data_IF_572379718754
#
_entry.id   IF_572379718754
#
_cell.length_a   1.000
_cell.length_b   1.000
_cell.length_c   1.000
_cell.angle_alpha   90.00
_cell.angle_beta   90.00
_cell.angle_gamma   90.00
#
_symmetry.space_group_name_H-M   'P 1'
#
loop_
_entity.id
_entity.type
_entity.pdbx_description
1 polymer ?
#
# COMPACT_ATOMS: atom_id res chain seq x y z
N UNK A 1 -26.89 10.09 22.41
CA UNK A 1 -25.99 9.87 21.94
C UNK A 1 -24.78 8.76 22.76
N UNK A 2 -24.33 8.01 22.24
CA UNK A 2 -23.00 7.69 23.20
C UNK A 2 -21.93 8.27 23.25
N UNK A 3 -21.35 9.00 24.59
CA UNK A 3 -19.80 9.63 25.04
C UNK A 3 -19.32 8.44 25.10
N UNK A 4 -18.37 8.61 24.45
CA UNK A 4 -16.68 7.41 23.65
C UNK A 4 -15.60 8.38 24.40
N UNK A 5 -14.44 8.46 24.97
CA UNK A 5 -13.92 9.41 25.43
C UNK A 5 -14.00 10.92 25.65
N UNK A 6 -15.38 11.33 25.87
CA UNK A 6 -15.61 12.56 26.39
C UNK A 6 -16.04 12.98 24.89
N UNK A 7 -15.92 12.44 23.48
CA UNK A 7 -16.75 12.34 22.77
C UNK A 7 -18.08 11.67 22.14
N UNK A 8 -19.01 12.98 21.57
CA UNK A 8 -20.89 12.15 21.00
C UNK A 8 -19.95 11.82 20.07
N UNK A 9 -20.66 10.62 19.68
CA UNK A 9 -20.35 9.95 18.72
C UNK A 9 -21.66 9.31 18.17
N UNK A 10 -21.89 9.07 16.85
CA UNK A 10 -23.26 8.44 16.15
C UNK A 10 -24.29 7.31 16.72
N UNK A 11 -22.50 6.36 16.44
CA UNK A 11 -22.86 5.17 16.85
C UNK A 11 -22.00 4.33 18.07
N UNK A 12 -22.47 3.49 18.51
CA UNK A 12 -21.64 3.02 19.93
C UNK A 12 -20.29 1.86 19.41
N UNK A 13 -19.40 2.23 19.57
CA UNK A 13 -18.20 1.09 19.22
C UNK A 13 -18.28 -0.36 19.34
N UNK A 14 -18.19 -1.01 18.49
CA UNK A 14 -17.91 -2.81 18.80
C UNK A 14 -17.48 -3.02 20.13
N UNK A 15 -17.85 -4.26 20.68
CA UNK A 15 -17.21 -4.73 21.95
C UNK A 15 -15.94 -5.01 21.67
N UNK A 16 -14.63 -4.89 22.88
CA UNK A 16 -13.34 -4.88 22.60
C UNK A 16 -12.62 -4.02 21.31
N UNK A 17 -13.15 -3.03 20.55
CA UNK A 17 -12.48 -2.03 19.89
C UNK A 17 -12.03 -0.92 20.90
N UNK A 18 -11.18 -0.64 20.88
CA UNK A 18 -10.44 0.49 22.05
C UNK A 18 -10.91 1.55 20.63
N UNK A 19 -11.24 2.94 21.09
CA UNK A 19 -11.69 3.51 20.31
C UNK A 19 -10.16 4.72 20.79
N UNK A 20 -9.21 4.66 19.98
CA UNK A 20 -8.57 5.86 20.01
C UNK A 20 -8.24 6.86 18.61
N UNK A 21 -8.74 7.89 19.62
CA UNK A 21 -9.11 9.29 18.13
C UNK A 21 -7.72 9.86 18.01
N UNK A 22 -6.55 9.89 19.08
CA UNK A 22 -5.39 10.68 18.32
C UNK A 22 -3.90 9.60 17.47
N UNK A 23 -4.66 8.48 17.99
CA UNK A 23 -3.54 7.10 16.93
C UNK A 23 -5.12 5.87 16.38
N UNK A 24 -5.75 6.22 15.50
CA UNK A 24 -6.37 5.12 14.67
C UNK A 24 -5.95 3.82 14.83
N UNK A 25 -6.33 2.88 15.13
CA UNK A 25 -6.27 1.46 14.60
C UNK A 25 -6.32 1.23 13.52
N UNK A 26 -5.25 0.99 12.59
CA UNK A 26 -5.49 0.92 10.88
C UNK A 26 -5.39 -0.59 10.72
N UNK A 27 -6.08 -1.34 9.63
CA UNK A 27 -6.05 -2.30 9.50
C UNK A 27 -4.77 -2.47 8.72
N UNK A 28 -4.45 -4.11 8.21
CA UNK A 28 -3.52 -4.49 7.27
C UNK A 28 -2.40 -3.71 6.90
N UNK A 29 -1.41 -3.14 8.33
CA UNK A 29 -0.47 -2.22 8.22
C UNK A 29 1.04 -2.67 7.62
N UNK A 30 1.29 -4.08 8.10
CA UNK A 30 2.25 -5.03 7.52
C UNK A 30 1.51 -5.51 6.38
N UNK A 31 0.78 -5.87 5.84
CA UNK A 31 0.14 -6.51 5.14
C UNK A 31 0.58 -5.67 3.82
N UNK A 32 0.08 -4.20 4.07
CA UNK A 32 -0.02 -3.76 3.03
C UNK A 32 1.91 -3.43 2.67
N UNK A 33 2.49 -3.06 3.34
CA UNK A 33 3.83 -2.84 3.14
C UNK A 33 4.44 -4.01 2.19
N UNK A 34 4.32 -5.04 2.35
CA UNK A 34 4.41 -6.46 1.60
C UNK A 34 4.12 -6.73 0.67
N UNK A 35 2.77 -6.41 0.49
CA UNK A 35 2.63 -6.73 -1.35
C UNK A 35 2.74 -5.59 -1.42
N UNK A 36 3.00 -4.08 -1.27
CA UNK A 36 3.18 -2.86 -2.29
C UNK A 36 4.82 -3.61 -2.71
N UNK A 37 5.38 -3.97 -1.24
CA UNK A 37 6.78 -3.98 -1.33
C UNK A 37 7.52 -5.05 -2.52
N UNK A 38 7.07 -6.31 -2.30
CA UNK A 38 7.17 -7.19 -3.02
C UNK A 38 6.64 -7.00 -4.47
N UNK A 39 5.43 -6.69 -4.52
CA UNK A 39 4.58 -6.37 -5.98
C UNK A 39 5.30 -5.48 -6.56
N UNK A 40 5.98 -4.25 -6.37
CA UNK A 40 6.79 -3.12 -6.93
C UNK A 40 7.87 -3.57 -6.85
N UNK A 41 8.80 -4.23 -6.31
CA UNK A 41 9.97 -5.03 -6.54
C UNK A 41 9.71 -5.54 -7.79
N UNK A 42 9.08 -7.06 -7.68
CA UNK A 42 8.94 -7.68 -9.13
C UNK A 42 8.77 -7.06 -10.00
N UNK A 43 7.68 -5.78 -10.29
CA UNK A 43 7.71 -5.31 -11.26
C UNK A 43 8.91 -4.62 -11.51
N UNK A 44 9.37 -4.16 -10.60
CA UNK A 44 10.82 -3.29 -11.05
C UNK A 44 11.48 -4.45 -11.91
N UNK A 45 11.72 -5.36 -11.69
CA UNK A 45 12.41 -6.47 -11.92
C UNK A 45 12.26 -7.27 -13.57
N UNK A 46 11.34 -7.27 -13.65
CA UNK A 46 10.34 -7.55 -14.98
C UNK A 46 10.79 -6.38 -15.99
N UNK A 47 10.80 -5.02 -15.27
CA UNK A 47 10.47 -4.26 -16.21
C UNK A 47 12.53 -3.37 -16.90
N UNK A 48 13.13 -4.04 -15.78
CA UNK A 48 14.14 -4.05 -15.72
C UNK A 48 14.83 -5.39 -16.99
N UNK A 49 14.67 -6.14 -16.98
CA UNK A 49 14.55 -7.41 -17.80
C UNK A 49 14.54 -6.67 -19.41
N UNK A 50 12.75 -6.63 -19.31
CA UNK A 50 12.55 -5.82 -20.49
C UNK A 50 13.43 -4.80 -20.88
N UNK A 51 13.69 -3.80 -20.19
CA UNK A 51 14.40 -2.62 -20.63
C UNK A 51 16.04 -3.30 -21.39
N UNK A 52 16.69 -4.00 -20.76
CA UNK A 52 17.91 -5.08 -21.20
C UNK A 52 17.78 -5.71 -22.17
N UNK A 53 16.71 -6.21 -22.87
CA UNK A 53 16.52 -7.04 -23.30
C UNK A 53 16.61 -6.13 -25.05
N UNK A 54 15.62 -5.18 -24.81
CA UNK A 54 15.62 -4.03 -25.65
C UNK A 54 16.63 -3.43 -25.95
N UNK A 55 17.50 -2.92 -24.89
CA UNK A 55 18.62 -2.19 -25.40
C UNK A 55 19.75 -2.79 -26.07
N UNK A 56 20.37 -4.37 -25.12
CA UNK A 56 21.02 -4.85 -25.46
C UNK A 56 20.94 -6.30 -26.44
N UNK A 57 20.05 -7.14 -25.80
CA UNK A 57 19.66 -8.09 -27.13
C UNK A 57 19.16 -7.91 -28.94
N UNK A 58 18.24 -7.04 -28.54
CA UNK A 58 17.43 -6.25 -30.12
C UNK A 58 17.97 -5.40 -30.46
N UNK A 59 19.22 -4.43 -29.60
CA UNK A 59 19.85 -3.56 -30.06
C UNK A 59 19.39 -1.80 -30.31
N UNK A 60 17.85 -1.52 -30.59
CA UNK A 60 17.27 -1.05 -30.97
C UNK A 60 16.30 -0.36 -29.32
N UNK A 61 16.86 0.41 -28.52
CA UNK A 61 15.94 1.29 -28.41
C UNK A 61 15.44 2.36 -28.80
N UNK A 62 14.41 1.80 -29.59
CA UNK A 62 13.54 2.79 -30.46
C UNK A 62 12.81 4.10 -28.82
N UNK A 63 13.37 4.83 -28.99
CA UNK A 63 13.07 6.15 -28.96
C UNK A 63 12.42 6.76 -30.36
N UNK A 64 11.34 5.89 -30.35
CA UNK A 64 10.18 6.69 -31.44
C UNK A 64 9.45 7.69 -30.66
N UNK A 65 9.41 8.66 -31.28
CA UNK A 65 8.89 10.04 -30.67
C UNK A 65 6.76 9.53 -30.61
#
# INVERSE_FOLDING_TARGET
MPVVNGVITVLQPPDGYVVDFDNPQRQAVPEVYYVAGFGTFLSLLLMAQRLYTKAFLVGRLQWDD
#
